data_IF_788620383821
#
_entry.id   IF_788620383821
#
_cell.length_a   1.000
_cell.length_b   1.000
_cell.length_c   1.000
_cell.angle_alpha   90.00
_cell.angle_beta   90.00
_cell.angle_gamma   90.00
#
_symmetry.space_group_name_H-M   'P 1'
#
loop_
_entity.id
_entity.type
_entity.pdbx_description
1 polymer ?
#
# COMPACT_ATOMS: atom_id res chain seq x y z
N UNK A 1 -34.17 59.14 -24.70
CA UNK A 1 -32.41 58.62 -23.99
C UNK A 1 -33.19 57.58 -22.79
N UNK A 2 -33.14 56.62 -23.18
CA UNK A 2 -32.89 55.42 -21.99
C UNK A 2 -32.96 54.12 -22.98
N UNK A 3 -31.85 53.84 -22.94
CA UNK A 3 -31.57 52.54 -23.33
C UNK A 3 -31.39 51.44 -21.75
N UNK A 4 -32.38 50.38 -21.72
CA UNK A 4 -31.74 49.53 -20.62
C UNK A 4 -32.26 48.08 -20.87
N UNK A 5 -31.50 47.39 -21.89
CA UNK A 5 -30.87 45.90 -21.38
C UNK A 5 -31.63 44.57 -20.98
N UNK A 6 -31.45 43.89 -21.85
CA UNK A 6 -32.17 42.63 -21.90
C UNK A 6 -31.44 41.70 -20.80
N UNK A 7 -32.17 41.77 -19.33
CA UNK A 7 -31.10 40.61 -18.45
C UNK A 7 -30.76 39.04 -18.94
N UNK A 8 -29.88 38.92 -19.47
CA UNK A 8 -29.57 37.30 -19.61
C UNK A 8 -29.53 36.61 -18.60
N UNK A 9 -29.86 35.81 -18.05
CA UNK A 9 -29.60 34.78 -16.96
C UNK A 9 -28.86 33.86 -17.10
N UNK A 10 -27.26 34.08 -17.17
CA UNK A 10 -26.28 33.41 -16.65
C UNK A 10 -26.67 32.50 -15.35
N UNK A 11 -27.27 31.30 -15.24
CA UNK A 11 -27.03 30.27 -14.84
C UNK A 11 -25.27 29.29 -14.35
N UNK A 12 -24.94 30.28 -13.71
CA UNK A 12 -23.36 29.59 -13.29
C UNK A 12 -23.20 28.60 -12.68
N UNK A 13 -23.73 27.49 -13.09
CA UNK A 13 -23.88 25.81 -12.05
C UNK A 13 -22.13 25.55 -11.82
N UNK A 14 -22.12 26.25 -10.88
CA UNK A 14 -20.58 25.99 -9.75
C UNK A 14 -21.02 24.32 -9.67
N UNK A 15 -20.30 23.34 -10.49
CA UNK A 15 -20.24 22.19 -10.38
C UNK A 15 -19.10 21.74 -9.21
N UNK A 16 -19.16 21.92 -8.30
CA UNK A 16 -19.14 21.36 -6.82
C UNK A 16 -18.58 19.99 -7.15
N UNK A 17 -17.79 19.61 -7.61
CA UNK A 17 -17.03 18.34 -7.52
C UNK A 17 -16.58 17.56 -5.99
N UNK A 18 -17.36 16.93 -5.13
CA UNK A 18 -17.82 16.55 -3.77
C UNK A 18 -16.46 15.65 -3.88
N UNK A 19 -15.21 16.16 -3.90
CA UNK A 19 -13.91 15.42 -3.63
C UNK A 19 -13.92 14.51 -2.60
N UNK A 20 -14.51 13.31 -2.05
CA UNK A 20 -14.45 12.89 -1.12
C UNK A 20 -13.60 12.07 -0.31
N UNK A 21 -12.98 13.18 0.36
CA UNK A 21 -11.47 12.93 1.14
C UNK A 21 -11.73 11.20 2.04
N UNK A 22 -12.03 10.54 1.76
CA UNK A 22 -11.61 9.73 2.56
C UNK A 22 -10.82 9.51 3.85
N UNK A 23 -11.10 10.09 4.67
CA UNK A 23 -10.54 9.74 5.88
C UNK A 23 -9.97 8.70 6.22
N UNK A 24 -8.66 8.13 6.38
CA UNK A 24 -7.56 7.08 6.04
C UNK A 24 -7.48 6.53 7.84
N UNK A 25 -8.23 5.86 7.86
CA UNK A 25 -8.56 5.27 9.11
C UNK A 25 -6.75 4.50 10.19
N UNK A 26 -6.22 4.43 9.51
CA UNK A 26 -4.49 3.75 9.62
C UNK A 26 -3.66 4.71 9.13
N UNK A 27 -2.32 4.78 9.83
CA UNK A 27 -1.11 5.51 9.84
C UNK A 27 -0.51 5.24 8.59
N UNK A 28 -0.67 4.18 7.93
CA UNK A 28 -0.02 3.83 6.55
C UNK A 28 -0.97 3.99 5.77
N UNK A 29 -2.36 4.04 5.69
CA UNK A 29 -3.36 4.59 4.78
C UNK A 29 -3.21 6.35 4.73
N UNK A 30 -2.95 6.98 5.96
CA UNK A 30 -2.63 8.13 5.99
C UNK A 30 -1.36 8.64 5.17
N UNK A 31 -0.59 8.09 5.43
CA UNK A 31 1.07 8.04 5.30
C UNK A 31 0.34 8.23 3.24
N UNK A 32 -0.04 7.02 3.03
CA UNK A 32 -0.19 6.50 1.51
C UNK A 32 -0.45 7.96 1.14
N UNK A 33 -1.46 8.51 1.40
CA UNK A 33 -2.64 9.33 0.68
C UNK A 33 -1.81 10.21 0.52
N UNK A 34 -0.69 10.55 1.70
CA UNK A 34 0.33 11.89 1.42
C UNK A 34 1.00 11.93 -0.56
N UNK A 35 1.83 10.34 -0.46
CA UNK A 35 2.38 10.16 -1.65
C UNK A 35 1.57 10.82 -3.01
N UNK A 36 0.23 10.49 -2.85
CA UNK A 36 -0.77 10.67 -4.11
C UNK A 36 -0.73 12.05 -4.31
N UNK A 37 -0.68 12.98 -3.70
CA UNK A 37 -1.22 14.42 -3.63
C UNK A 37 -0.25 15.21 -4.29
N UNK A 38 0.63 14.63 -5.52
CA UNK A 38 0.66 14.95 -6.93
C UNK A 38 -0.20 14.80 -8.10
N UNK A 39 -1.47 15.43 -7.68
CA UNK A 39 -2.48 15.32 -8.76
C UNK A 39 -1.54 16.28 -9.98
N UNK A 40 -1.02 15.96 -10.89
CA UNK A 40 -0.45 16.76 -12.26
C UNK A 40 -2.09 16.09 -12.92
N UNK A 41 -3.21 16.66 -13.04
CA UNK A 41 -4.57 15.88 -14.04
C UNK A 41 -3.40 16.31 -15.42
N UNK A 42 -2.60 15.66 -15.64
CA UNK A 42 -2.67 15.10 -17.27
C UNK A 42 -3.50 14.69 -17.38
N UNK A 43 -4.71 15.08 -18.27
CA UNK A 43 -5.89 14.91 -18.87
C UNK A 43 -5.34 13.87 -20.30
N UNK A 44 -4.40 12.53 -19.47
CA UNK A 44 -4.22 11.49 -20.67
C UNK A 44 -5.75 11.37 -20.57
N UNK A 45 -6.62 11.27 -21.76
CA UNK A 45 -7.75 10.17 -22.01
C UNK A 45 -7.14 8.76 -21.86
N UNK A 46 -7.83 8.14 -20.59
CA UNK A 46 -7.85 6.78 -20.54
C UNK A 46 -8.72 6.18 -21.97
N UNK A 47 -7.81 5.64 -22.75
CA UNK A 47 -8.35 4.20 -23.51
C UNK A 47 -9.22 3.25 -22.18
N UNK A 48 -10.59 3.38 -22.55
CA UNK A 48 -11.22 2.59 -21.64
C UNK A 48 -11.18 1.08 -21.99
N UNK A 49 -10.11 0.14 -20.92
CA UNK A 49 -9.96 -1.37 -21.14
C UNK A 49 -8.34 -1.24 -21.21
N UNK A 50 -7.58 -0.20 -21.18
CA UNK A 50 -6.24 -0.53 -20.55
C UNK A 50 -5.72 -0.97 -19.44
N UNK A 51 -4.41 -2.16 -19.02
CA UNK A 51 -4.52 -2.56 -17.49
C UNK A 51 -3.61 -1.48 -16.87
N UNK A 52 -4.81 -0.82 -15.70
CA UNK A 52 -4.58 -0.28 -14.95
C UNK A 52 -3.04 -0.29 -14.27
N UNK A 53 -2.48 0.63 -14.61
CA UNK A 53 -0.61 0.64 -14.16
C UNK A 53 -0.83 1.14 -13.12
N UNK A 54 -0.14 0.06 -12.12
CA UNK A 54 0.03 0.33 -10.13
C UNK A 54 0.70 2.04 -10.03
N UNK A 55 0.37 2.74 -9.33
CA UNK A 55 0.67 3.72 -9.25
C UNK A 55 2.10 3.57 -8.83
N UNK A 56 2.43 2.29 -7.72
CA UNK A 56 4.21 2.02 -7.58
C UNK A 56 4.39 3.33 -6.45
N UNK A 57 3.21 3.57 -5.75
CA UNK A 57 3.32 4.65 -4.83
C UNK A 57 4.35 4.28 -3.75
N UNK A 58 4.45 2.95 -3.48
CA UNK A 58 5.07 2.42 -2.21
C UNK A 58 6.68 2.06 -2.94
N UNK A 59 7.71 2.23 -2.21
CA UNK A 59 9.49 2.51 -2.66
C UNK A 59 9.95 1.52 -1.20
N UNK A 60 10.53 0.09 -2.09
CA UNK A 60 11.21 -0.37 -0.99
C UNK A 60 12.65 0.06 -0.19
N UNK A 61 13.08 1.04 -0.97
CA UNK A 61 13.96 2.24 -0.52
C UNK A 61 13.70 3.01 0.59
N UNK A 62 12.19 3.27 0.87
CA UNK A 62 12.12 3.74 1.90
C UNK A 62 11.99 2.95 3.02
N UNK A 63 12.21 1.85 3.09
CA UNK A 63 11.41 0.95 3.71
C UNK A 63 13.49 0.90 4.91
N UNK A 64 14.23 0.85 4.28
CA UNK A 64 15.50 0.51 4.36
C UNK A 64 15.70 -1.05 4.86
N UNK A 65 14.94 -1.44 4.20
CA UNK A 65 14.77 -3.33 4.78
C UNK A 65 14.34 -3.96 3.62
N UNK A 66 15.05 -4.97 3.23
CA UNK A 66 14.75 -5.49 2.03
C UNK A 66 13.77 -6.53 2.31
N UNK A 67 12.67 -7.17 1.02
CA UNK A 67 11.90 -7.96 1.15
C UNK A 67 12.09 -9.47 2.02
N UNK A 68 11.57 -9.82 3.37
CA UNK A 68 11.68 -11.46 3.61
C UNK A 68 11.05 -12.35 3.57
N UNK A 69 11.43 -13.45 3.43
CA UNK A 69 10.56 -14.92 3.23
C UNK A 69 9.49 -14.71 4.77
N UNK A 70 8.15 -15.07 4.16
CA UNK A 70 7.20 -15.55 5.91
C UNK A 70 6.84 -17.02 5.43
N UNK A 71 7.45 -18.17 6.67
CA UNK A 71 7.22 -19.48 6.84
C UNK A 71 5.44 -19.01 7.30
N UNK A 72 4.97 -20.46 6.91
CA UNK A 72 3.69 -20.71 6.69
C UNK A 72 3.36 -20.48 8.63
N UNK A 73 2.33 -19.82 8.43
CA UNK A 73 1.46 -19.47 9.76
C UNK A 73 -0.06 -19.35 9.91
N UNK A 74 -0.58 -19.25 11.41
CA UNK A 74 -1.61 -18.46 11.71
C UNK A 74 -1.84 -17.14 11.65
N UNK A 75 -1.84 -15.98 10.24
CA UNK A 75 -2.16 -15.17 10.33
C UNK A 75 -2.80 -14.00 10.75
N UNK A 76 -2.44 -12.89 11.09
CA UNK A 76 -4.20 -12.08 11.57
C UNK A 76 -5.16 -11.96 10.77
N UNK A 77 -5.06 -12.10 9.76
CA UNK A 77 -6.10 -12.22 8.71
C UNK A 77 -6.63 -13.61 8.44
N UNK A 78 -5.57 -14.44 8.20
CA UNK A 78 -6.40 -15.63 8.07
C UNK A 78 -5.16 -16.86 8.04
N UNK A 79 -4.93 -18.02 7.88
CA UNK A 79 -3.92 -19.38 8.33
C UNK A 79 -3.57 -18.97 6.72
N UNK A 80 -2.34 -19.35 6.63
CA UNK A 80 -1.63 -19.46 5.37
C UNK A 80 -0.38 -20.25 5.32
N UNK A 81 -0.06 -21.17 3.92
CA UNK A 81 1.13 -21.95 3.83
C UNK A 81 2.05 -21.76 3.19
N UNK A 82 2.59 -22.44 2.49
CA UNK A 82 4.02 -22.11 1.94
C UNK A 82 3.93 -22.44 0.21
N UNK A 83 2.51 -22.36 0.10
CA UNK A 83 1.91 -22.17 -1.78
C UNK A 83 1.14 -21.06 -1.45
N UNK A 84 0.43 -20.75 -0.49
CA UNK A 84 -0.41 -19.21 -0.46
C UNK A 84 -0.03 -18.06 -0.60
N UNK A 85 -0.28 -17.15 -1.92
CA UNK A 85 0.40 -15.93 -2.31
C UNK A 85 0.14 -14.57 -1.45
N UNK A 86 0.72 -14.71 -0.35
CA UNK A 86 0.40 -13.64 0.44
C UNK A 86 1.49 -12.69 1.15
N UNK A 87 1.40 -11.79 2.02
CA UNK A 87 2.03 -10.92 2.40
C UNK A 87 1.86 -10.42 3.79
N UNK A 88 2.57 -10.00 4.99
CA UNK A 88 2.22 -9.43 5.68
C UNK A 88 2.64 -7.95 5.33
N UNK A 89 1.90 -6.89 6.75
CA UNK A 89 2.24 -5.74 6.70
C UNK A 89 2.63 -5.29 7.94
N UNK A 90 3.32 -3.66 7.92
CA UNK A 90 3.70 -3.32 9.45
C UNK A 90 2.35 -3.27 10.35
N UNK A 91 2.82 -3.91 11.13
CA UNK A 91 1.21 -3.77 12.40
C UNK A 91 0.96 -1.97 13.10
N UNK A 92 2.56 -1.40 13.05
CA UNK A 92 2.60 -0.39 13.67
C UNK A 92 3.67 -0.37 15.04
N UNK A 93 4.30 -1.64 15.18
CA UNK A 93 4.95 -1.94 16.52
C UNK A 93 6.61 -1.26 16.53
N UNK A 94 6.96 -0.93 17.56
CA UNK A 94 7.78 -0.13 17.60
C UNK A 94 8.40 1.37 16.82
N UNK A 95 7.10 2.17 17.02
CA UNK A 95 7.50 3.06 16.49
C UNK A 95 7.95 4.10 16.28
N UNK A 96 9.10 4.86 15.92
CA UNK A 96 9.40 6.28 16.44
C UNK A 96 9.14 7.38 16.83
N UNK A 97 7.57 7.48 16.66
CA UNK A 97 6.52 8.29 16.91
C UNK A 97 5.53 7.78 17.30
N UNK A 98 4.81 8.02 18.54
CA UNK A 98 3.22 7.50 19.29
C UNK A 98 2.55 7.53 18.00
N UNK A 99 1.73 6.26 18.32
CA UNK A 99 0.22 6.39 17.19
C UNK A 99 -0.82 7.45 17.18
N UNK A 100 -0.95 8.37 16.47
CA UNK A 100 -2.14 9.51 16.59
C UNK A 100 -3.33 9.05 17.09
N UNK A 101 -3.71 9.78 17.99
CA UNK A 101 -5.51 9.17 18.56
C UNK A 101 -5.98 9.25 17.42
N UNK A 102 -6.94 8.31 17.24
CA UNK A 102 -7.86 7.30 16.61
C UNK A 102 -7.38 6.77 15.19
N UNK A 103 -6.44 6.80 14.95
CA UNK A 103 -5.32 5.90 14.00
C UNK A 103 -4.96 4.72 14.55
N UNK A 104 -5.45 3.30 13.71
CA UNK A 104 -4.48 2.13 13.59
C UNK A 104 -3.59 2.44 13.50
N UNK A 105 -2.08 1.89 14.74
CA UNK A 105 -0.77 2.12 14.36
C UNK A 105 0.25 1.60 12.84
N UNK A 106 -0.43 0.66 12.47
CA UNK A 106 0.28 0.46 11.13
C UNK A 106 -0.68 0.49 9.67
N UNK A 107 -0.09 -0.80 8.65
CA UNK A 107 -1.17 -1.17 8.03
C UNK A 107 -2.92 -2.09 8.53
N UNK A 108 -2.63 -2.76 9.65
CA UNK A 108 -3.39 -3.99 10.39
C UNK A 108 -3.35 -3.75 11.63
N UNK A 109 -4.05 -4.25 12.48
CA UNK A 109 -3.82 -4.83 13.33
C UNK A 109 -4.98 -5.72 14.23
N UNK A 110 -4.82 -6.86 14.82
CA UNK A 110 -5.87 -7.70 15.44
C UNK A 110 -7.33 -6.87 15.44
N UNK A 111 -7.42 -5.91 16.13
CA UNK A 111 -8.39 -5.12 16.07
C UNK A 111 -8.67 -4.61 14.75
N UNK A 112 -7.98 -4.05 13.91
CA UNK A 112 -8.39 -3.22 12.87
C UNK A 112 -7.59 -4.15 11.54
N UNK A 113 -8.59 -4.94 11.01
CA UNK A 113 -8.43 -5.91 9.67
C UNK A 113 -8.97 -5.44 8.44
N UNK A 114 -9.39 -3.89 8.25
CA UNK A 114 -9.85 -3.74 7.16
C UNK A 114 -8.52 -3.66 6.19
N UNK A 115 -7.63 -3.88 6.04
CA UNK A 115 -6.91 -4.15 4.61
C UNK A 115 -6.48 -5.52 4.53
N UNK A 116 -7.11 -6.47 5.25
CA UNK A 116 -6.96 -8.22 5.35
C UNK A 116 -7.41 -8.51 3.79
N UNK A 117 -7.11 -9.17 2.88
CA UNK A 117 -7.45 -10.07 1.82
C UNK A 117 -7.27 -8.61 0.39
N UNK A 118 -7.27 -7.64 1.23
CA UNK A 118 -6.54 -6.74 -0.17
C UNK A 118 -5.34 -7.27 -1.32
N UNK A 119 -5.41 -6.73 -2.12
CA UNK A 119 -4.23 -7.62 -3.25
C UNK A 119 -3.75 -5.88 -3.41
N UNK A 120 -2.14 -7.07 -3.53
CA UNK A 120 -1.29 -5.81 -3.64
C UNK A 120 -0.44 -6.91 -5.33
N UNK A 121 0.31 -5.76 -5.59
CA UNK A 121 1.69 -6.30 -6.22
C UNK A 121 2.83 -5.32 -6.41
N UNK A 122 3.77 -6.39 -6.43
CA UNK A 122 5.30 -5.97 -6.69
C UNK A 122 5.98 -5.96 -8.10
N UNK A 123 6.94 -4.71 -7.47
CA UNK A 123 7.50 -4.49 -9.04
C UNK A 123 8.79 -4.49 -9.06
N UNK A 124 9.76 -6.06 -9.23
CA UNK A 124 11.31 -5.81 -9.20
C UNK A 124 11.85 -6.38 -11.01
N UNK A 125 12.73 -5.57 -11.47
CA UNK A 125 13.01 -5.56 -12.58
C UNK A 125 12.04 -5.46 -13.69
N UNK A 126 12.03 -6.43 -14.82
CA UNK A 126 10.57 -6.83 -15.66
C UNK A 126 9.42 -7.71 -14.93
N UNK A 127 9.38 -8.14 -13.90
CA UNK A 127 8.66 -9.12 -13.06
C UNK A 127 7.76 -8.38 -12.56
N UNK A 128 6.50 -8.74 -12.50
CA UNK A 128 5.34 -8.44 -11.94
C UNK A 128 4.73 -9.85 -10.64
N UNK A 129 4.60 -9.55 -9.56
CA UNK A 129 4.18 -10.36 -8.43
C UNK A 129 2.78 -10.05 -7.75
N UNK A 130 1.92 -11.17 -7.67
CA UNK A 130 0.52 -10.72 -7.29
C UNK A 130 0.81 -11.33 -6.29
N UNK A 131 -0.73 -10.71 -4.81
CA UNK A 131 -1.11 -11.62 -3.70
C UNK A 131 -1.81 -11.08 -3.00
N UNK A 132 -2.05 -11.26 -1.80
CA UNK A 132 -3.33 -10.91 -0.95
C UNK A 132 -2.34 -10.48 -0.12
N UNK A 133 -3.22 -9.86 0.91
CA UNK A 133 -2.92 -9.33 2.53
C UNK A 133 -3.07 -10.81 3.70
N UNK A 134 -2.52 -11.36 4.06
CA UNK A 134 -2.91 -12.51 4.99
C UNK A 134 -2.20 -12.13 6.27
N UNK A 135 -1.72 -11.29 6.56
CA UNK A 135 -1.40 -11.10 8.01
C UNK A 135 -0.41 -9.75 8.22
N UNK A 136 -0.08 -9.41 9.55
CA UNK A 136 0.39 -8.38 9.83
C UNK A 136 1.72 -8.94 10.68
N UNK A 137 2.86 -8.10 10.58
CA UNK A 137 3.93 -8.41 11.02
C UNK A 137 4.97 -7.40 12.00
N UNK A 138 5.50 -7.66 12.95
CA UNK A 138 6.64 -6.87 13.15
C UNK A 138 7.65 -6.47 12.46
N UNK A 139 7.88 -5.02 12.25
CA UNK A 139 9.38 -5.45 11.32
C UNK A 139 10.44 -4.72 12.22
N UNK A 140 10.69 -5.21 13.64
CA UNK A 140 11.71 -4.56 14.65
C UNK A 140 11.35 -5.46 16.08
N UNK A 141 11.50 -6.48 15.66
CA UNK A 141 11.39 -7.51 16.93
C UNK A 141 12.45 -7.19 18.09
N UNK A 142 14.03 -7.20 17.23
CA UNK A 142 14.78 -6.44 18.48
C UNK A 142 15.58 -5.00 17.74
N UNK A 143 15.39 -4.37 16.61
CA UNK A 143 15.72 -3.38 15.94
C UNK A 143 14.83 -2.00 16.38
N UNK A 144 16.08 -1.17 16.03
CA UNK A 144 15.80 0.42 16.03
C UNK A 144 14.66 0.93 15.83
N UNK A 145 14.07 1.71 16.44
CA UNK A 145 12.53 2.37 16.34
C UNK A 145 12.04 2.85 14.57
N UNK A 146 11.31 2.40 14.08
CA UNK A 146 10.87 2.25 12.43
C UNK A 146 9.96 3.69 12.52
N UNK A 147 10.64 4.51 11.44
CA UNK A 147 9.36 5.74 10.70
C UNK A 147 8.63 4.88 10.56
N UNK A 148 7.41 6.12 10.07
CA UNK A 148 6.41 5.41 9.73
C UNK A 148 6.81 5.16 8.13
N UNK A 149 7.32 5.83 7.46
CA UNK A 149 7.58 5.56 6.10
C UNK A 149 8.58 4.31 6.14
N UNK A 150 9.21 4.34 7.05
CA UNK A 150 10.25 2.81 6.73
C UNK A 150 8.93 1.38 7.09
N UNK A 151 8.26 1.72 7.94
CA UNK A 151 7.04 0.57 7.85
C UNK A 151 6.09 0.26 7.34
N UNK A 152 5.48 1.86 6.67
CA UNK A 152 4.51 1.50 5.55
C UNK A 152 5.43 0.69 4.23
N UNK A 153 6.30 0.90 4.14
CA UNK A 153 7.04 0.72 3.01
C UNK A 153 7.68 -0.68 2.61
N UNK A 154 7.77 -1.73 3.67
CA UNK A 154 8.26 -2.77 4.05
C UNK A 154 7.17 -3.44 4.12
N UNK A 155 6.91 -4.82 3.28
CA UNK A 155 6.60 -5.86 2.97
C UNK A 155 7.15 -7.57 3.02
N UNK A 156 6.99 -8.65 3.58
CA UNK A 156 7.43 -9.67 3.99
C UNK A 156 6.48 -10.33 3.14
N UNK A 157 6.55 -11.50 2.63
CA UNK A 157 6.46 -12.36 1.49
C UNK A 157 6.31 -13.76 1.80
N UNK A 158 5.00 -14.47 1.69
CA UNK A 158 5.39 -16.06 1.79
C UNK A 158 6.33 -16.81 0.97
N UNK A 159 6.86 -17.69 1.11
CA UNK A 159 7.88 -18.82 0.45
C UNK A 159 7.46 -18.81 -1.22
N UNK A 160 6.40 -18.90 -1.25
CA UNK A 160 6.06 -18.91 -2.86
C UNK A 160 6.54 -17.90 -3.96
N UNK A 161 6.24 -16.55 -2.89
CA UNK A 161 6.21 -14.94 -3.67
C UNK A 161 7.77 -14.53 -3.69
N UNK A 162 8.31 -15.43 -2.03
CA UNK A 162 9.70 -14.83 -2.27
C UNK A 162 10.39 -15.60 -3.61
N UNK A 163 10.10 -16.67 -3.76
CA UNK A 163 10.86 -17.74 -4.81
C UNK A 163 10.64 -16.90 -6.49
N UNK A 164 9.62 -16.29 -6.45
CA UNK A 164 9.23 -15.72 -7.75
C UNK A 164 9.81 -14.46 -7.96
N UNK A 165 10.39 -13.74 -6.41
CA UNK A 165 11.22 -12.63 -6.64
C UNK A 165 12.70 -13.05 -6.67
N UNK A 166 12.99 -14.45 -7.23
CA UNK A 166 14.55 -14.75 -7.04
C UNK A 166 15.03 -15.15 -6.01
N UNK A 167 14.40 -15.33 -4.69
CA UNK A 167 14.66 -15.97 -3.39
C UNK A 167 15.03 -17.28 -3.57
N UNK A 168 15.51 -18.09 -2.56
CA UNK A 168 15.28 -19.80 -2.76
C UNK A 168 15.54 -20.21 -0.96
N UNK A 169 14.72 -20.11 -0.55
CA UNK A 169 14.94 -20.75 0.56
C UNK A 169 15.77 -22.42 0.82
N UNK A 170 15.27 -23.17 -0.22
CA UNK A 170 15.87 -24.18 -0.37
C UNK A 170 17.16 -24.36 -0.30
N UNK A 171 18.04 -22.83 -0.75
CA UNK A 171 19.28 -22.96 -0.67
C UNK A 171 20.28 -22.57 0.88
N UNK A 172 20.84 -23.07 1.24
CA UNK A 172 21.49 -22.55 2.66
C UNK A 172 22.30 -21.30 2.13
N UNK A 173 22.72 -21.24 1.54
CA UNK A 173 23.79 -19.65 1.36
C UNK A 173 22.70 -18.52 1.26
N UNK A 174 21.21 -18.94 0.96
CA UNK A 174 20.59 -17.54 0.56
C UNK A 174 20.19 -16.85 2.10
N UNK A 175 20.39 -15.34 1.93
CA UNK A 175 20.47 -14.47 3.12
C UNK A 175 18.92 -14.62 3.81
N UNK A 176 17.50 -15.33 2.97
CA UNK A 176 16.38 -14.64 3.48
C UNK A 176 15.87 -13.76 3.34
N UNK A 177 16.44 -13.01 1.99
CA UNK A 177 16.01 -11.54 2.04
C UNK A 177 16.29 -11.41 0.20
N UNK A 178 15.34 -10.38 -0.28
CA UNK A 178 15.16 -9.86 -1.70
C UNK A 178 15.41 -8.99 -1.84
N UNK A 179 15.97 -7.69 -2.79
CA UNK A 179 15.55 -6.31 -3.11
C UNK A 179 14.53 -6.56 -3.91
N UNK A 180 13.36 -5.79 -3.98
CA UNK A 180 12.12 -5.15 -4.91
C UNK A 180 12.49 -3.65 -4.75
N UNK A 181 12.15 -3.36 -6.05
CA UNK A 181 11.91 -2.20 -6.74
C UNK A 181 10.75 -0.94 -5.96
N UNK A 182 9.74 -1.38 -5.80
CA UNK A 182 8.54 -0.65 -5.33
C UNK A 182 7.39 -2.17 -5.18
N UNK A 183 6.30 -1.92 -3.82
CA UNK A 183 4.75 -2.48 -4.38
C UNK A 183 3.91 -1.72 -4.38
N UNK A 184 2.79 -1.99 -4.37
CA UNK A 184 1.16 -1.27 -4.53
C UNK A 184 0.13 -2.03 -3.55
N UNK A 185 -1.03 -1.48 -3.77
CA UNK A 185 -2.32 -1.87 -3.62
C UNK A 185 -3.07 -2.12 -4.76
N UNK A 186 -3.60 -3.43 -5.31
CA UNK A 186 -3.46 -3.18 -6.66
C UNK A 186 -5.01 -2.13 -6.88
N UNK A 187 -5.04 -1.33 -7.53
CA UNK A 187 -5.91 -0.11 -8.25
C UNK A 187 -7.42 -0.33 -7.91
N UNK A 188 -7.79 -1.86 -8.04
CA UNK A 188 -9.74 -1.93 -7.32
C UNK A 188 -9.26 -1.90 -5.76
N UNK A 189 -8.52 -1.50 -4.68
CA UNK A 189 -8.87 -1.89 -3.58
C UNK A 189 -7.86 -1.63 -2.73
N UNK A 190 -7.80 0.14 -2.76
CA UNK A 190 -7.11 1.14 -2.51
C UNK A 190 -6.92 1.36 -0.62
N UNK A 191 -6.00 1.11 -0.25
CA UNK A 191 -5.68 0.94 1.20
C UNK A 191 -6.47 1.97 2.06
N UNK A 192 -6.88 1.92 3.21
CA UNK A 192 -7.43 2.40 3.89
C UNK A 192 -6.99 3.37 5.05
#
# INVERSE_FOLDING_TARGET
>A
MIFQLKALLVLVTALTVLVNISSSTTVCGRWYKKQGNKMTVTVRLMKSGGPMVPSWRIKEKESGRPTRELTADKGICETYTNTTRGACLWIGDNPRTPTPKGLTPGWLTDDDKSNCGKQFIIKQGKKHVRGKIVDGCGFADDGPPVTTAQGCSAIYVTKVLYTELGGNVDDKNDPGKVEIEAWDFAAKNPPV
#
